data_IF_801637255214
#
_entry.id   IF_801637255214
#
_cell.length_a   1.000
_cell.length_b   1.000
_cell.length_c   1.000
_cell.angle_alpha   90.00
_cell.angle_beta   90.00
_cell.angle_gamma   90.00
#
_symmetry.space_group_name_H-M   'P 1'
#
loop_
_entity.id
_entity.type
_entity.pdbx_description
1 polymer ?
#
# COMPACT_ATOMS: atom_id res chain seq x y z
N UNK A 1 0.54 -11.81 -6.69
CA UNK A 1 1.29 -11.41 -5.03
C UNK A 1 1.40 -10.35 -5.00
N UNK A 2 0.31 -9.96 -3.83
CA UNK A 2 -0.28 -8.43 -3.23
C UNK A 2 1.25 -7.94 -2.41
N UNK A 3 2.25 -7.33 -3.13
CA UNK A 3 3.16 -7.21 -1.99
C UNK A 3 3.05 -5.74 -1.30
N UNK A 4 2.94 -6.11 -0.26
CA UNK A 4 2.10 -4.88 0.77
C UNK A 4 3.63 -3.86 1.05
N UNK A 5 3.25 -2.71 0.44
CA UNK A 5 3.63 -1.43 0.57
C UNK A 5 3.71 -1.15 2.20
N UNK A 6 4.86 -1.43 2.71
CA UNK A 6 4.81 -0.96 4.28
C UNK A 6 5.91 0.44 4.32
N UNK A 7 5.57 1.22 4.83
CA UNK A 7 6.63 2.94 5.31
C UNK A 7 7.25 2.62 6.36
N UNK A 8 8.49 2.69 6.03
CA UNK A 8 9.42 3.12 7.39
C UNK A 8 9.01 4.45 8.36
N UNK A 9 8.21 3.88 8.80
CA UNK A 9 8.05 4.93 10.42
C UNK A 9 9.34 4.72 11.43
N UNK A 10 9.80 6.21 11.94
CA UNK A 10 10.54 5.93 12.89
C UNK A 10 9.89 6.33 14.17
N UNK A 11 9.08 5.86 14.98
CA UNK A 11 8.61 6.14 16.44
C UNK A 11 9.41 5.93 17.35
N UNK A 12 9.64 7.14 18.03
CA UNK A 12 10.09 6.92 19.39
C UNK A 12 9.82 5.91 20.73
N UNK A 13 8.76 5.52 20.51
CA UNK A 13 8.04 4.74 21.05
C UNK A 13 8.78 3.29 20.45
N UNK A 14 8.95 2.78 19.70
CA UNK A 14 9.17 1.51 19.69
C UNK A 14 10.54 0.53 20.30
N UNK A 15 11.34 1.25 20.91
CA UNK A 15 12.18 0.63 21.99
C UNK A 15 11.85 0.02 23.21
N UNK A 16 10.22 0.71 23.67
CA UNK A 16 9.90 0.21 25.33
C UNK A 16 9.05 -1.47 25.00
N UNK A 17 8.76 -1.82 23.33
CA UNK A 17 7.79 -2.60 23.17
C UNK A 17 8.28 -3.46 22.23
N UNK A 18 9.45 -3.70 21.96
CA UNK A 18 10.42 -5.02 20.85
C UNK A 18 10.70 -5.65 22.32
N UNK A 19 10.46 -5.84 23.59
CA UNK A 19 11.10 -6.32 25.00
C UNK A 19 9.90 -7.45 25.42
N UNK A 20 8.33 -7.07 24.51
CA UNK A 20 7.35 -7.86 24.85
C UNK A 20 7.20 -9.42 24.43
N UNK A 21 7.06 -10.02 25.25
CA UNK A 21 6.52 -11.54 24.36
C UNK A 21 5.38 -11.21 23.63
N UNK A 22 5.14 -12.68 22.79
CA UNK A 22 2.99 -12.80 22.41
C UNK A 22 2.11 -12.63 23.14
N UNK A 23 2.06 -13.15 24.20
CA UNK A 23 1.34 -13.14 25.40
C UNK A 23 1.18 -11.82 26.09
N UNK A 24 1.80 -10.76 26.49
CA UNK A 24 1.77 -9.82 26.94
C UNK A 24 1.31 -8.82 26.32
N UNK A 25 1.70 -9.15 24.72
CA UNK A 25 0.87 -8.07 23.54
C UNK A 25 -0.16 -8.45 23.40
N UNK A 26 -0.87 -10.07 22.94
CA UNK A 26 -2.15 -10.46 22.81
C UNK A 26 -3.12 -9.50 24.45
N UNK A 27 -2.42 -9.58 25.40
CA UNK A 27 -2.59 -9.35 26.95
C UNK A 27 -3.39 -7.90 26.27
N UNK A 28 -2.55 -6.81 26.07
CA UNK A 28 -2.51 -5.67 26.16
C UNK A 28 -3.74 -5.02 24.54
N UNK A 29 -3.78 -6.04 23.79
CA UNK A 29 -4.61 -5.45 22.60
C UNK A 29 -5.74 -5.79 23.12
N UNK A 30 -6.16 -6.82 23.77
CA UNK A 30 -7.80 -6.77 24.69
C UNK A 30 -7.78 -6.17 25.82
N UNK A 31 -6.74 -5.43 26.08
CA UNK A 31 -7.43 -4.68 27.32
C UNK A 31 -7.35 -2.69 26.38
N UNK A 32 -7.16 -2.88 25.46
CA UNK A 32 -7.70 -1.66 24.55
C UNK A 32 -9.02 -1.80 23.72
N UNK A 33 -9.15 -3.13 23.41
CA UNK A 33 -10.60 -3.65 23.12
C UNK A 33 -11.46 -3.53 23.81
N UNK A 34 -11.16 -4.06 25.15
CA UNK A 34 -12.31 -3.75 26.63
C UNK A 34 -12.11 -2.23 26.76
N UNK A 35 -11.44 -1.40 26.39
CA UNK A 35 -11.46 -0.13 26.76
C UNK A 35 -12.71 0.40 25.49
N UNK A 36 -12.03 0.31 24.30
CA UNK A 36 -12.87 0.50 23.62
C UNK A 36 -14.31 0.22 23.34
N UNK A 37 -14.52 -0.62 23.84
CA UNK A 37 -16.14 -1.08 23.63
C UNK A 37 -16.61 -0.76 24.87
N UNK A 38 -16.05 -0.87 26.33
CA UNK A 38 -16.51 0.40 27.28
C UNK A 38 -16.90 1.48 27.40
N UNK A 39 -15.74 2.54 26.39
CA UNK A 39 -15.76 3.90 26.35
C UNK A 39 -16.46 4.46 25.63
N UNK A 40 -16.63 3.26 24.57
CA UNK A 40 -17.34 4.10 22.93
C UNK A 40 -16.29 5.18 22.28
N UNK A 41 -15.97 5.70 22.81
CA UNK A 41 -14.89 6.81 22.72
C UNK A 41 -13.22 6.41 21.92
N UNK A 42 -12.97 7.71 21.32
CA UNK A 42 -11.31 7.27 21.18
C UNK A 42 -10.50 8.33 21.48
N UNK A 43 -9.92 7.83 22.71
CA UNK A 43 -9.19 9.25 23.15
C UNK A 43 -7.73 9.22 22.57
N UNK A 44 -7.14 10.31 22.61
CA UNK A 44 -5.28 10.10 22.15
C UNK A 44 -4.50 9.27 22.48
N UNK A 45 -4.51 9.25 23.57
CA UNK A 45 -4.21 8.39 24.82
C UNK A 45 -4.32 6.73 24.26
N UNK A 46 -5.03 6.38 24.20
CA UNK A 46 -5.95 5.26 23.02
C UNK A 46 -5.05 5.33 21.88
N UNK A 47 -5.28 6.00 21.03
CA UNK A 47 -4.75 5.80 19.84
C UNK A 47 -3.07 6.26 19.52
N UNK A 48 -2.38 6.49 20.53
CA UNK A 48 -1.02 6.82 20.64
C UNK A 48 -0.52 5.02 21.20
N UNK A 49 -0.96 4.66 21.55
CA UNK A 49 -0.88 3.06 22.17
C UNK A 49 -1.24 2.10 21.01
N UNK A 50 -2.20 2.42 20.51
CA UNK A 50 -2.37 1.78 19.17
C UNK A 50 -1.30 1.48 18.19
N UNK A 51 -0.80 3.10 17.67
CA UNK A 51 0.33 3.14 16.87
C UNK A 51 1.94 2.31 17.68
N UNK A 52 2.29 2.36 18.36
CA UNK A 52 2.74 1.69 18.83
C UNK A 52 2.70 0.12 18.73
N UNK A 53 1.57 -0.26 19.02
CA UNK A 53 1.13 -1.54 18.84
C UNK A 53 1.24 -2.18 17.01
N UNK A 54 0.86 -1.27 16.68
CA UNK A 54 0.58 -1.30 15.00
C UNK A 54 1.71 -1.75 14.59
N UNK A 55 3.15 -1.30 14.87
CA UNK A 55 4.24 -0.66 14.00
C UNK A 55 5.21 -2.67 14.48
N UNK A 56 4.96 -3.12 15.52
CA UNK A 56 5.40 -4.06 15.84
C UNK A 56 4.88 -5.31 15.48
N UNK A 57 4.21 -5.62 14.77
CA UNK A 57 3.34 -6.84 14.31
C UNK A 57 3.32 -7.17 12.80
N UNK A 58 4.62 -7.18 12.29
CA UNK A 58 4.22 -7.69 10.82
C UNK A 58 4.66 -9.00 10.44
N UNK A 59 4.51 -10.04 11.56
CA UNK A 59 4.61 -11.23 11.72
C UNK A 59 3.17 -12.11 11.38
N UNK A 60 2.92 -13.17 10.60
CA UNK A 60 1.68 -13.70 10.33
C UNK A 60 0.50 -14.16 11.41
N UNK A 61 1.94 -14.33 12.85
CA UNK A 61 0.51 -14.83 13.74
C UNK A 61 -0.53 -14.77 14.46
N UNK A 62 -0.67 -13.15 14.43
CA UNK A 62 -0.78 -12.17 15.94
C UNK A 62 -2.09 -11.69 14.30
N UNK A 63 -2.56 -11.98 13.26
CA UNK A 63 -2.97 -11.53 12.67
C UNK A 63 -4.84 -11.20 12.77
N UNK A 64 -5.15 -12.47 13.82
CA UNK A 64 -6.77 -12.36 13.72
C UNK A 64 -7.03 -11.27 15.17
N UNK A 65 -6.38 -11.10 16.47
CA UNK A 65 -6.50 -10.23 17.15
C UNK A 65 -6.29 -8.95 16.76
N UNK A 66 -5.26 -8.40 16.01
CA UNK A 66 -4.91 -7.23 15.55
C UNK A 66 -5.64 -6.39 14.75
N UNK A 67 -6.30 -7.41 13.74
CA UNK A 67 -7.33 -7.35 12.90
C UNK A 67 -8.82 -6.51 13.49
N UNK A 68 -9.12 -7.62 14.63
CA UNK A 68 -10.11 -7.20 15.31
C UNK A 68 -10.09 -5.38 16.00
N UNK A 69 -8.88 -5.55 16.42
CA UNK A 69 -7.97 -4.10 16.57
C UNK A 69 -8.61 -3.13 15.93
N UNK A 70 -7.97 -3.22 14.94
CA UNK A 70 -8.28 -2.29 13.59
C UNK A 70 -9.33 -2.05 13.20
N UNK A 71 -10.21 -2.89 13.36
CA UNK A 71 -11.60 -2.73 12.79
C UNK A 71 -12.50 -2.13 13.75
N UNK A 72 -11.93 -2.80 15.47
CA UNK A 72 -12.95 -1.94 16.27
C UNK A 72 -12.59 -0.53 16.12
N UNK A 73 -11.22 0.25 15.88
CA UNK A 73 -10.69 1.14 16.34
C UNK A 73 -11.34 2.23 14.86
N UNK A 74 -12.00 1.81 13.42
CA UNK A 74 -11.77 2.45 12.71
C UNK A 74 -13.85 2.56 12.88
N UNK A 75 -13.89 1.06 13.20
CA UNK A 75 -15.83 1.06 13.93
C UNK A 75 -16.71 2.73 14.40
N UNK A 76 -15.37 2.30 15.96
CA UNK A 76 -15.49 3.98 16.82
C UNK A 76 -15.08 5.45 16.33
N UNK A 77 -14.09 5.13 15.66
CA UNK A 77 -13.18 6.28 14.76
C UNK A 77 -14.95 7.15 13.89
N UNK A 78 -15.64 6.26 13.22
CA UNK A 78 -16.79 6.24 11.90
C UNK A 78 -17.94 7.02 12.95
N UNK A 79 -18.37 6.43 13.93
CA UNK A 79 -19.19 6.77 14.96
C UNK A 79 -18.84 8.35 15.63
N UNK A 80 -17.81 8.22 15.43
CA UNK A 80 -16.98 9.65 16.47
C UNK A 80 -16.53 10.40 15.35
N UNK A 81 -17.29 11.14 14.77
CA UNK A 81 -16.45 11.93 13.77
C UNK A 81 -15.55 13.50 13.96
N UNK A 82 -15.39 13.46 15.22
CA UNK A 82 -14.61 14.85 15.81
C UNK A 82 -13.72 13.97 16.11
N UNK A 83 -13.05 13.21 15.66
CA UNK A 83 -12.21 12.19 16.16
C UNK A 83 -11.28 12.41 14.77
N UNK A 84 -10.49 13.61 14.61
CA UNK A 84 -9.89 14.15 13.38
C UNK A 84 -7.73 13.68 14.03
N UNK A 85 -7.76 12.13 14.32
CA UNK A 85 -6.31 11.76 14.36
C UNK A 85 -5.69 11.03 13.31
N UNK A 86 -4.16 11.34 13.26
CA UNK A 86 -3.22 10.72 12.44
C UNK A 86 -3.32 8.99 12.86
N UNK A 87 -3.28 8.50 13.69
CA UNK A 87 -3.55 7.00 13.79
C UNK A 87 -4.65 6.41 13.65
N UNK A 88 -5.98 7.11 12.98
CA UNK A 88 -7.14 6.51 12.96
C UNK A 88 -7.14 6.38 11.46
N UNK A 89 -6.54 7.35 10.84
CA UNK A 89 -5.98 6.82 9.40
C UNK A 89 -4.96 6.12 8.90
N UNK A 90 -3.97 6.08 9.58
CA UNK A 90 -3.08 4.90 9.87
C UNK A 90 -4.08 3.50 10.15
N UNK A 91 -4.83 3.51 11.40
CA UNK A 91 -5.52 2.07 11.05
C UNK A 91 -6.45 1.78 9.79
N UNK A 92 -7.22 2.89 9.35
CA UNK A 92 -7.79 2.68 8.27
C UNK A 92 -6.74 2.30 7.05
N UNK A 93 -5.62 2.60 6.90
CA UNK A 93 -4.51 2.24 5.90
C UNK A 93 -4.40 1.12 5.88
N UNK A 94 -4.17 0.59 7.07
CA UNK A 94 -4.32 -1.20 7.25
C UNK A 94 -4.98 -1.54 7.14
N UNK A 95 -6.36 -1.15 7.16
CA UNK A 95 -7.40 -1.95 6.97
C UNK A 95 -7.93 -1.89 5.61
N UNK A 96 -7.44 -0.74 5.09
CA UNK A 96 -7.17 -0.99 3.47
C UNK A 96 -6.62 -2.42 2.50
N UNK A 97 -5.55 -2.67 3.26
CA UNK A 97 -4.70 -3.09 2.64
C UNK A 97 -4.84 -4.98 3.39
N UNK A 98 -5.56 -5.08 4.51
CA UNK A 98 -6.73 -6.31 4.88
C UNK A 98 -7.42 -6.66 3.41
N UNK A 99 -8.31 -5.74 3.49
CA UNK A 99 -9.48 -5.87 2.42
C UNK A 99 -9.22 -6.16 1.12
N UNK A 100 -8.02 -5.40 0.32
CA UNK A 100 -7.32 -6.16 -0.63
C UNK A 100 -6.55 -7.35 -0.54
N UNK A 101 -6.36 -8.00 0.85
CA UNK A 101 -5.86 -9.63 0.36
C UNK A 101 -6.75 -10.44 0.80
N UNK A 102 -8.16 -9.65 0.96
CA UNK A 102 -9.31 -10.56 0.97
C UNK A 102 -10.07 -10.59 -0.18
N UNK A 103 -9.46 -10.07 -1.05
CA UNK A 103 -10.13 -9.41 -2.49
C UNK A 103 -11.67 -8.42 -2.10
N UNK A 104 -12.05 -8.10 -1.12
CA UNK A 104 -13.02 -7.43 -0.70
C UNK A 104 -12.64 -5.74 -1.19
N UNK A 105 -12.76 -5.85 -2.51
CA UNK A 105 -12.41 -4.50 -2.67
C UNK A 105 -13.66 -3.22 -3.25
N UNK A 106 -14.46 -3.60 -2.51
CA UNK A 106 -15.85 -2.65 -2.67
C UNK A 106 -15.55 -1.97 -1.50
N UNK A 107 -15.24 -2.57 0.07
CA UNK A 107 -14.76 -2.20 1.34
C UNK A 107 -13.66 -1.38 1.34
N UNK A 108 -12.60 -1.70 0.37
CA UNK A 108 -11.16 -1.59 0.30
C UNK A 108 -10.79 0.27 -0.40
N UNK A 109 -12.35 0.16 -1.48
CA UNK A 109 -12.84 1.47 -1.97
C UNK A 109 -13.02 2.61 -1.10
N UNK A 110 -13.61 1.94 -0.39
CA UNK A 110 -14.21 3.20 0.14
C UNK A 110 -13.87 3.82 1.28
N UNK A 111 -12.70 2.64 1.88
CA UNK A 111 -12.13 2.83 3.30
C UNK A 111 -11.05 3.80 2.46
N UNK A 112 -10.62 3.71 1.27
CA UNK A 112 -9.48 4.29 0.80
C UNK A 112 -9.61 5.36 0.13
N UNK A 113 -11.35 5.73 -0.10
CA UNK A 113 -11.46 7.19 -0.18
C UNK A 113 -11.89 8.11 1.00
N UNK A 114 -12.55 7.49 1.98
CA UNK A 114 -12.37 7.64 3.42
C UNK A 114 -11.15 8.27 3.88
N UNK A 115 -10.06 7.97 3.80
CA UNK A 115 -8.38 8.07 4.11
C UNK A 115 -7.94 9.52 3.60
N UNK A 116 -8.52 9.38 2.06
CA UNK A 116 -7.74 10.00 1.05
C UNK A 116 -9.01 11.74 1.16
N UNK A 117 -9.56 11.54 1.60
CA UNK A 117 -10.54 12.48 1.75
C UNK A 117 -10.74 13.34 3.38
N UNK A 118 -9.81 12.67 4.63
CA UNK A 118 -9.36 12.94 5.85
C UNK A 118 -8.31 13.67 5.45
N UNK A 119 -7.53 13.15 4.84
CA UNK A 119 -6.36 13.64 4.12
C UNK A 119 -6.45 15.45 3.77
N UNK A 120 -7.45 15.20 2.83
CA UNK A 120 -7.76 16.77 1.91
C UNK A 120 -8.68 17.81 3.18
N UNK A 121 -9.26 17.11 3.67
CA UNK A 121 -10.43 18.20 4.48
C UNK A 121 -9.78 19.02 5.46
N UNK A 122 -8.37 18.43 6.40
CA UNK A 122 -8.14 19.46 7.46
C UNK A 122 -6.54 18.27 8.31
N UNK A 123 -6.45 17.15 7.88
CA UNK A 123 -5.28 16.30 8.40
C UNK A 123 -3.41 17.10 8.19
N UNK A 124 -4.19 18.31 7.01
CA UNK A 124 -3.07 19.22 6.62
C UNK A 124 -1.92 19.25 7.56
N UNK A 125 -2.57 19.70 8.67
CA UNK A 125 -1.52 20.03 10.03
C UNK A 125 -0.09 19.02 10.45
N UNK A 126 -0.54 17.85 9.68
CA UNK A 126 0.22 17.16 10.68
C UNK A 126 0.67 15.56 9.79
N UNK A 127 0.08 15.93 8.32
CA UNK A 127 -0.09 14.78 7.74
C UNK A 127 0.19 14.31 6.29
N UNK A 128 -0.19 15.73 5.44
CA UNK A 128 0.43 15.84 4.02
C UNK A 128 1.54 15.35 3.78
N UNK A 129 1.96 14.47 2.66
CA UNK A 129 2.69 13.50 2.26
C UNK A 129 3.49 12.72 2.99
N UNK A 130 2.86 12.26 4.72
CA UNK A 130 3.00 11.11 5.08
C UNK A 130 3.01 9.66 4.26
N UNK A 131 3.83 8.82 4.70
CA UNK A 131 3.79 7.55 4.21
C UNK A 131 2.50 6.51 3.89
N UNK A 132 1.52 6.61 4.48
CA UNK A 132 -0.05 6.48 4.40
C UNK A 132 -0.69 6.77 3.54
N UNK A 133 -0.84 8.30 3.56
CA UNK A 133 -1.40 9.28 2.11
C UNK A 133 -0.80 8.66 1.05
N UNK A 134 0.30 8.54 0.77
CA UNK A 134 0.93 7.40 -0.51
C UNK A 134 0.12 6.52 -0.52
N UNK A 135 0.32 5.57 0.54
CA UNK A 135 0.10 4.34 0.31
C UNK A 135 -1.27 4.03 0.30
N UNK A 136 -2.64 4.39 0.25
CA UNK A 136 -3.86 4.53 -0.04
C UNK A 136 -4.08 4.87 -1.42
N UNK A 137 -3.21 6.34 -1.69
CA UNK A 137 -3.71 5.90 -2.92
C UNK A 137 -2.72 5.25 -4.30
N UNK A 138 -1.85 4.34 -3.87
CA UNK A 138 -1.63 3.65 -4.56
C UNK A 138 -2.15 2.51 -4.55
N UNK A 139 -2.60 1.93 -3.38
CA UNK A 139 -3.79 0.65 -2.75
C UNK A 139 -4.81 1.30 -4.03
N UNK A 140 -5.40 2.35 -3.82
CA UNK A 140 -6.62 2.61 -4.72
C UNK A 140 -6.77 2.41 -6.15
N UNK A 141 -5.10 3.06 -6.59
CA UNK A 141 -4.76 2.29 -7.92
C UNK A 141 -5.04 0.74 -8.36
N UNK A 142 -4.21 0.03 -7.54
CA UNK A 142 -4.66 -1.67 -7.58
C UNK A 142 -5.82 -2.18 -7.46
N UNK A 143 -6.85 -1.09 -6.69
CA UNK A 143 -8.13 -1.68 -6.23
C UNK A 143 -9.21 -1.39 -7.62
N UNK A 144 -8.52 -0.14 -7.99
CA UNK A 144 -9.09 -0.05 -9.55
C UNK A 144 -8.81 -0.81 -10.75
N UNK A 145 -6.99 -1.13 -10.59
CA UNK A 145 -6.75 -2.03 -12.17
C UNK A 145 -7.83 -3.86 -11.52
N UNK A 146 -7.59 -3.83 -10.42
CA UNK A 146 -8.30 -5.15 -9.96
C UNK A 146 -9.65 -5.55 -10.13
N UNK A 147 -10.42 -4.46 -10.37
CA UNK A 147 -12.35 -4.11 -10.56
C UNK A 147 -12.10 -3.93 -11.96
N UNK A 148 -10.68 -3.74 -12.96
CA UNK A 148 -11.17 -3.84 -14.38
C UNK A 148 -11.07 -2.47 -15.04
N UNK A 149 -11.36 -1.46 -14.11
CA UNK A 149 -11.61 0.18 -14.30
C UNK A 149 -10.51 1.11 -14.60
N UNK A 150 -10.03 0.46 -15.66
CA UNK A 150 -8.63 0.88 -16.29
C UNK A 150 -8.31 2.55 -16.21
N UNK A 151 -9.54 2.78 -16.86
CA UNK A 151 -9.83 4.47 -16.71
C UNK A 151 -9.38 5.09 -15.79
N UNK A 152 -10.01 5.03 -14.51
CA UNK A 152 -10.36 4.95 -13.17
C UNK A 152 -8.56 4.67 -12.44
N UNK A 153 -7.70 3.81 -12.70
CA UNK A 153 -6.79 3.97 -12.19
C UNK A 153 -5.72 4.39 -12.74
N UNK A 154 -5.92 4.91 -14.34
CA UNK A 154 -4.85 5.72 -15.03
C UNK A 154 -5.42 7.21 -14.38
N UNK A 155 -6.02 7.57 -13.90
CA UNK A 155 -6.45 8.92 -13.70
C UNK A 155 -5.74 9.07 -12.10
N UNK A 156 -6.27 8.02 -11.19
CA UNK A 156 -5.61 7.65 -10.04
C UNK A 156 -4.17 7.95 -10.31
N UNK A 157 -3.23 7.10 -10.85
CA UNK A 157 -2.14 7.40 -10.78
C UNK A 157 -1.45 8.63 -11.46
N UNK A 158 -2.13 8.74 -12.26
CA UNK A 158 -1.68 10.73 -12.81
C UNK A 158 -1.88 11.95 -11.80
N UNK A 159 -2.86 11.66 -11.01
CA UNK A 159 -2.89 12.55 -9.85
C UNK A 159 -1.43 12.19 -8.99
N UNK A 160 -1.92 10.87 -7.93
CA UNK A 160 -1.04 10.81 -7.71
C UNK A 160 0.84 11.62 -7.83
N UNK A 161 1.11 10.88 -9.37
CA UNK A 161 2.66 11.90 -9.98
C UNK A 161 2.79 13.15 -9.51
N UNK A 162 1.21 13.60 -10.02
CA UNK A 162 1.36 15.08 -9.73
C UNK A 162 1.26 15.76 -8.39
N UNK A 163 0.77 14.99 -7.51
CA UNK A 163 0.70 15.87 -5.68
C UNK A 163 2.12 14.74 -5.05
N UNK A 164 2.34 13.94 -5.28
CA UNK A 164 3.86 13.45 -5.03
C UNK A 164 5.30 14.28 -5.29
N UNK A 165 6.13 14.59 -4.67
CA UNK A 165 7.43 15.07 -4.56
C UNK A 165 8.13 14.51 -5.37
N UNK A 166 8.73 14.92 -6.54
CA UNK A 166 9.17 14.37 -8.07
C UNK A 166 10.72 13.74 -7.20
N UNK A 167 11.25 13.79 -6.03
CA UNK A 167 12.52 12.86 -5.57
C UNK A 167 12.02 11.70 -4.79
N UNK A 168 10.77 11.39 -4.76
CA UNK A 168 10.50 10.12 -4.46
C UNK A 168 10.19 9.37 -5.19
N UNK A 169 11.99 8.81 -5.58
CA UNK A 169 12.14 7.89 -6.72
C UNK A 169 11.00 6.73 -6.48
N UNK A 170 10.84 5.83 -5.17
CA UNK A 170 10.04 4.69 -5.12
C UNK A 170 8.67 5.09 -5.76
N UNK A 171 7.99 5.95 -5.05
CA UNK A 171 6.73 6.00 -5.33
C UNK A 171 6.12 6.04 -7.11
N UNK A 172 7.62 6.98 -7.79
CA UNK A 172 7.12 6.58 -8.89
C UNK A 172 7.59 6.28 -10.04
N UNK A 173 8.88 5.37 -9.49
CA UNK A 173 8.92 4.01 -10.27
C UNK A 173 7.51 3.12 -10.01
N UNK A 174 6.77 3.05 -8.75
CA UNK A 174 6.05 2.04 -8.75
C UNK A 174 4.43 2.53 -9.48
N UNK A 175 4.29 3.91 -9.45
CA UNK A 175 3.11 4.36 -10.27
C UNK A 175 3.70 4.49 -11.35
N UNK A 176 5.06 4.46 -12.29
CA UNK A 176 5.10 4.30 -13.84
C UNK A 176 4.83 2.62 -13.66
N UNK A 177 5.52 1.88 -12.96
CA UNK A 177 4.75 0.27 -13.65
C UNK A 177 3.55 0.05 -13.67
N UNK A 178 2.84 0.60 -12.32
CA UNK A 178 1.06 0.78 -12.25
C UNK A 178 0.82 1.43 -13.97
N UNK A 179 1.12 2.34 -14.20
CA UNK A 179 1.04 3.03 -15.05
C UNK A 179 0.81 2.42 -16.73
N UNK A 180 1.77 1.56 -16.63
CA UNK A 180 2.62 0.69 -17.96
C UNK A 180 1.57 -0.40 -17.83
N UNK A 181 0.98 -0.75 -16.95
CA UNK A 181 0.13 -1.97 -16.74
C UNK A 181 -1.37 -1.58 -16.97
N UNK A 182 -1.70 -0.53 -16.67
CA UNK A 182 -2.97 0.05 -17.04
C UNK A 182 -3.14 0.11 -18.53
N UNK A 183 -2.20 0.55 -18.99
CA UNK A 183 -2.06 0.99 -20.42
C UNK A 183 -2.24 -0.14 -21.42
N UNK A 184 -1.37 -1.20 -21.07
CA UNK A 184 -1.88 -2.19 -21.46
C UNK A 184 -2.89 -2.82 -21.61
N UNK A 185 -3.86 -3.10 -20.31
CA UNK A 185 -4.52 -3.38 -20.64
C UNK A 185 -6.22 -3.06 -21.22
N UNK A 186 -6.06 -1.27 -21.66
CA UNK A 186 -6.56 -0.93 -22.38
C UNK A 186 -5.63 -1.19 -23.99
N UNK A 187 -5.23 -1.50 -24.03
CA UNK A 187 -4.39 -1.82 -25.17
C UNK A 187 -3.84 -0.92 -25.92
N UNK A 188 -3.19 0.08 -24.92
CA UNK A 188 -2.45 1.22 -25.49
C UNK A 188 -0.52 0.96 -25.26
N UNK A 189 -0.34 -0.01 -25.82
CA UNK A 189 0.67 -0.58 -25.56
C UNK A 189 2.19 0.23 -26.54
N UNK A 190 1.76 1.05 -27.49
CA UNK A 190 2.67 2.37 -27.78
C UNK A 190 3.15 3.26 -26.47
N UNK A 191 1.73 3.35 -25.89
CA UNK A 191 2.01 4.57 -24.94
C UNK A 191 2.93 3.84 -23.55
N UNK A 192 2.65 2.27 -23.47
CA UNK A 192 3.47 1.76 -22.00
C UNK A 192 5.00 1.77 -22.13
N UNK A 193 5.24 0.95 -23.67
CA UNK A 193 6.33 0.89 -23.68
C UNK A 193 7.84 1.37 -23.49
N UNK A 194 7.35 2.97 -23.51
CA UNK A 194 8.32 4.23 -23.56
C UNK A 194 8.80 4.11 -21.43
N UNK A 195 7.49 4.45 -21.36
CA UNK A 195 7.63 3.73 -19.60
C UNK A 195 8.37 2.65 -18.91
N UNK A 196 8.08 1.14 -19.71
CA UNK A 196 8.29 0.34 -19.45
C UNK A 196 10.68 0.43 -20.02
N UNK A 197 10.68 0.84 -21.10
CA UNK A 197 12.09 1.12 -21.36
C UNK A 197 12.93 1.79 -20.34
N UNK A 198 12.26 2.52 -19.79
CA UNK A 198 13.02 3.90 -19.10
C UNK A 198 12.56 3.37 -17.41
N UNK A 199 12.35 2.66 -17.09
CA UNK A 199 11.91 1.70 -15.47
C UNK A 199 12.86 0.63 -16.16
N UNK A 200 13.35 -0.39 -16.82
CA UNK A 200 14.39 -0.88 -17.13
C UNK A 200 15.50 -0.44 -17.02
N UNK A 201 15.43 0.68 -18.09
CA UNK A 201 17.10 1.39 -17.63
C UNK A 201 17.53 1.68 -16.52
N UNK A 202 16.69 2.36 -15.68
CA UNK A 202 16.74 2.43 -14.05
C UNK A 202 16.82 1.94 -13.32
N UNK A 203 17.65 0.50 -13.58
CA UNK A 203 17.88 -0.63 -12.55
C UNK A 203 18.49 -0.70 -11.29
N UNK A 204 19.29 0.07 -11.28
CA UNK A 204 20.01 0.22 -10.16
C UNK A 204 19.55 1.20 -8.80
N UNK A 205 18.42 1.59 -9.16
CA UNK A 205 17.69 2.56 -8.40
C UNK A 205 16.45 2.71 -8.06
N UNK A 206 15.98 1.30 -8.77
CA UNK A 206 14.56 0.98 -8.34
C UNK A 206 14.64 -0.07 -7.57
N UNK A 207 13.47 -0.78 -6.79
CA UNK A 207 13.53 -1.88 -6.07
C UNK A 207 12.88 -3.27 -6.92
N UNK A 208 13.96 -4.49 -6.91
CA UNK A 208 14.27 -5.55 -7.36
C UNK A 208 12.49 -6.12 -8.13
N UNK A 209 11.50 -5.94 -7.52
CA UNK A 209 10.24 -6.32 -7.75
C UNK A 209 9.76 -5.37 -9.05
N UNK A 210 10.05 -4.66 -8.40
CA UNK A 210 9.61 -3.45 -9.62
C UNK A 210 10.10 -3.58 -10.76
N UNK A 211 11.58 -3.92 -11.30
CA UNK A 211 12.14 -4.33 -11.66
C UNK A 211 11.87 -5.32 -13.41
N UNK A 212 11.68 -6.96 -12.14
CA UNK A 212 11.00 -7.50 -12.64
C UNK A 212 9.70 -7.68 -13.38
N UNK A 213 8.86 -6.58 -12.66
CA UNK A 213 7.59 -6.34 -13.15
C UNK A 213 7.90 -5.86 -14.54
N UNK A 214 8.63 -4.42 -14.53
CA UNK A 214 8.85 -3.96 -15.97
C UNK A 214 9.55 -4.86 -17.08
N UNK A 215 10.29 -5.99 -16.55
CA UNK A 215 10.34 -7.03 -17.68
C UNK A 215 9.71 -7.65 -18.32
N UNK A 216 8.43 -8.43 -16.83
CA UNK A 216 7.49 -9.41 -17.86
C UNK A 216 6.72 -8.59 -18.16
N UNK A 217 5.90 -7.06 -17.97
CA UNK A 217 5.43 -6.44 -18.69
C UNK A 217 6.15 -5.88 -20.39
N UNK A 218 7.32 -5.76 -20.56
CA UNK A 218 7.48 -5.38 -21.16
C UNK A 218 8.09 -6.61 -22.85
N UNK A 219 8.36 -7.77 -21.69
CA UNK A 219 8.12 -9.06 -22.66
C UNK A 219 6.69 -9.01 -22.89
N UNK A 220 5.47 -9.12 -22.31
CA UNK A 220 4.08 -8.67 -22.98
C UNK A 220 3.85 -7.74 -24.15
N UNK A 221 4.48 -6.45 -24.23
CA UNK A 221 4.66 -5.84 -25.10
C UNK A 221 4.99 -6.26 -26.73
N UNK A 222 6.03 -7.12 -25.92
CA UNK A 222 6.93 -8.12 -27.60
C UNK A 222 5.95 -8.93 -28.02
N UNK A 223 5.19 -9.75 -27.06
CA UNK A 223 4.28 -10.42 -27.33
C UNK A 223 2.94 -10.02 -28.31
N UNK A 224 2.25 -9.09 -27.76
CA UNK A 224 1.48 -8.35 -28.47
C UNK A 224 1.91 -7.86 -29.87
N UNK A 225 2.86 -7.49 -30.00
CA UNK A 225 3.43 -7.15 -31.72
C UNK A 225 3.75 -8.39 -32.23
N UNK A 226 4.00 -9.62 -31.89
CA UNK A 226 4.33 -10.84 -32.35
C UNK A 226 5.75 -11.08 -32.23
N UNK A 227 6.47 -10.28 -31.50
CA UNK A 227 8.15 -9.99 -31.79
C UNK A 227 8.47 -11.11 -30.67
N UNK A 228 8.23 -12.48 -30.90
CA UNK A 228 8.72 -13.61 -29.71
C UNK A 228 9.79 -14.17 -29.39
N UNK A 229 10.88 -13.79 -30.31
CA UNK A 229 11.95 -14.28 -29.49
C UNK A 229 12.38 -13.22 -28.92
N UNK A 230 12.02 -11.49 -29.22
CA UNK A 230 12.37 -10.55 -28.21
C UNK A 230 11.63 -10.78 -26.90
N UNK A 231 10.68 -10.71 -26.84
CA UNK A 231 9.50 -11.29 -25.93
C UNK A 231 10.17 -12.39 -24.79
N UNK A 232 10.68 -13.22 -25.61
CA UNK A 232 11.76 -14.22 -24.81
C UNK A 232 12.76 -14.29 -23.58
N UNK A 233 13.52 -13.06 -24.61
CA UNK A 233 14.72 -12.74 -24.25
C UNK A 233 14.41 -11.71 -22.70
N UNK A 234 13.38 -11.21 -22.80
CA UNK A 234 12.85 -10.05 -21.76
C UNK A 234 12.27 -11.05 -19.89
N UNK A 235 11.08 -12.35 -20.43
CA UNK A 235 11.22 -13.43 -19.65
C UNK A 235 12.53 -14.18 -19.23
N UNK A 236 13.34 -14.33 -20.01
CA UNK A 236 14.50 -15.33 -19.57
C UNK A 236 15.35 -14.19 -18.55
N UNK A 237 15.53 -13.21 -19.12
CA UNK A 237 16.05 -11.74 -18.07
C UNK A 237 15.19 -11.78 -16.99
N UNK A 238 13.70 -12.18 -16.49
CA UNK A 238 13.41 -11.91 -15.61
C UNK A 238 13.48 -13.03 -14.67
N UNK A 239 13.56 -14.20 -15.30
CA UNK A 239 13.82 -15.39 -14.24
C UNK A 239 15.38 -15.97 -14.58
N UNK A 240 15.97 -14.98 -14.82
CA UNK A 240 17.61 -15.33 -14.42
C UNK A 240 17.77 -13.91 -13.07
N UNK A 241 17.37 -13.25 -13.48
CA UNK A 241 17.31 -12.29 -12.17
C UNK A 241 16.35 -12.95 -10.61
N UNK A 242 15.52 -13.96 -10.94
CA UNK A 242 15.16 -14.20 -9.22
C UNK A 242 16.34 -15.31 -8.99
N UNK A 243 16.91 -16.01 -9.82
CA UNK A 243 17.94 -17.31 -10.19
C UNK A 243 18.59 -16.93 -8.87
N UNK A 244 19.48 -15.43 -9.80
CA UNK A 244 20.71 -14.82 -8.65
C UNK A 244 20.30 -14.61 -7.28
N UNK A 245 18.96 -14.21 -7.34
CA UNK A 245 18.84 -13.40 -6.11
C UNK A 245 18.11 -14.51 -4.87
N UNK A 246 18.09 -15.78 -5.37
CA UNK A 246 17.86 -17.13 -4.81
C UNK A 246 16.48 -16.58 -4.22
N UNK A 247 15.62 -16.34 -4.83
CA UNK A 247 13.90 -16.20 -4.70
C UNK A 247 13.07 -17.23 -5.69
N UNK A 248 14.06 -18.09 -5.49
CA UNK A 248 13.60 -19.16 -7.04
C UNK A 248 13.65 -20.79 -6.01
#
# INVERSE_FOLDING_TARGET
MIWPWTPPHQSSHIESWTILTEEDRESRINQLLDTIEESRTLSIGTLDQLDGLMELYETDALSIERLKLITSVVACGRVNPGVNHPHLAHAMSRLVNWLMKQTDWVNAEGTALEVIQWYERGGKAIAQGTSDDTAVKIHLCDIYLYQERWQDAENAIRRLKKTEPSNNKLVHSLANEKLARTLLAQGLNDEAAPILKKLIGSRETIKLWIFFNALCLQGEVFLIRGEDDLAAQFFEAAMTMLEQEGLW
#
